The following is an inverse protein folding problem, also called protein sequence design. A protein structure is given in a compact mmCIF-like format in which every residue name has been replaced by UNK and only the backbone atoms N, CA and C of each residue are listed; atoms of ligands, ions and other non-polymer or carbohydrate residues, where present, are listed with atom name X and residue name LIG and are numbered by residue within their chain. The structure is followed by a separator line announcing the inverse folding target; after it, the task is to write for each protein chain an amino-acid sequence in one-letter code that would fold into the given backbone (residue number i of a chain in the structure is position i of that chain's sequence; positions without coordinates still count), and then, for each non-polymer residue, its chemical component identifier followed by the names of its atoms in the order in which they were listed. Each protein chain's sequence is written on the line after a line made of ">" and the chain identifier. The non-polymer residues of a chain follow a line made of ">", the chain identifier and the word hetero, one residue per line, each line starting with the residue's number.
data_IF_838239506206
#
_entry.id   IF_838239506206
#
_cell.length_a   1.000
_cell.length_b   1.000
_cell.length_c   1.000
_cell.angle_alpha   90.00
_cell.angle_beta   90.00
_cell.angle_gamma   90.00
#
_symmetry.space_group_name_H-M   'P 1'
#
loop_
_entity.id
_entity.type
_entity.pdbx_description
1 polymer ?
#
# COMPACT_ATOMS: atom_id res chain seq x y z
N UNK A 1 0.61 -8.37 -1.47
CA UNK A 1 1.07 -9.41 -0.01
C UNK A 1 0.13 -9.45 0.90
N UNK A 2 -0.18 -7.58 1.65
CA UNK A 2 -1.34 -7.43 2.40
C UNK A 2 -2.48 -8.96 2.48
N UNK A 3 -2.82 -8.87 1.48
CA UNK A 3 -4.61 -9.26 0.59
C UNK A 3 -3.95 -10.78 1.18
N UNK A 4 -3.23 -11.46 0.93
CA UNK A 4 -2.95 -12.81 1.05
C UNK A 4 -2.57 -13.52 2.80
N UNK A 5 -1.40 -12.46 3.16
CA UNK A 5 -1.22 -12.08 4.91
C UNK A 5 -2.63 -12.19 5.69
N UNK A 6 -3.95 -11.28 5.15
CA UNK A 6 -5.03 -11.30 6.07
C UNK A 6 -5.51 -12.26 6.17
N UNK A 7 -5.88 -13.54 5.01
CA UNK A 7 -6.25 -14.80 5.16
C UNK A 7 -5.34 -15.98 5.84
N UNK A 8 -4.40 -15.46 7.05
CA UNK A 8 -3.27 -16.42 7.45
C UNK A 8 -3.49 -16.30 9.19
N UNK A 9 -4.27 -14.96 9.17
CA UNK A 9 -4.16 -14.39 10.48
C UNK A 9 -5.43 -13.93 10.89
N UNK A 10 -5.91 -13.81 12.23
CA UNK A 10 -7.45 -12.89 12.56
C UNK A 10 -7.58 -11.87 11.68
N UNK A 11 -8.36 -11.75 11.75
CA UNK A 11 -9.29 -10.00 11.49
C UNK A 11 -8.84 -9.28 12.04
N UNK A 12 -8.55 -8.08 11.64
CA UNK A 12 -7.64 -6.95 12.18
C UNK A 12 -6.20 -6.83 12.82
N UNK A 13 -5.43 -8.24 12.67
CA UNK A 13 -4.28 -8.37 12.23
C UNK A 13 -3.07 -8.13 11.85
N UNK A 14 -3.18 -7.58 10.30
CA UNK A 14 -2.59 -7.26 9.22
C UNK A 14 -2.47 -5.59 9.37
N UNK A 15 -1.29 -4.93 9.26
CA UNK A 15 -0.91 -3.95 9.11
C UNK A 15 -0.74 -3.59 7.94
N UNK A 16 -1.23 -2.10 7.15
CA UNK A 16 -0.13 -1.54 6.02
C UNK A 16 0.20 -0.02 6.86
N UNK A 17 1.63 0.14 6.43
CA UNK A 17 1.77 1.71 6.72
C UNK A 17 2.33 1.82 5.67
N UNK A 18 1.42 3.24 5.19
CA UNK A 18 2.01 3.69 3.77
C UNK A 18 1.06 5.13 3.75
N UNK A 19 1.96 6.02 3.55
CA UNK A 19 1.52 7.47 3.47
C UNK A 19 0.67 8.27 2.33
N UNK A 20 0.97 7.62 0.86
CA UNK A 20 0.07 7.70 0.23
C UNK A 20 -0.88 7.79 -0.18
N UNK A 21 -1.88 8.53 -0.64
CA UNK A 21 -3.41 9.06 -0.67
C UNK A 21 -3.38 7.56 -2.23
N UNK A 22 -2.94 7.56 -2.57
CA UNK A 22 -2.91 7.22 -4.34
C UNK A 22 -1.90 5.34 -4.57
N UNK A 23 -2.89 4.63 -4.88
CA UNK A 23 -1.62 3.66 -5.54
C UNK A 23 -1.80 3.97 -7.16
N UNK A 24 -0.18 3.45 -7.76
CA UNK A 24 -0.42 3.36 -8.51
C UNK A 24 0.65 2.01 -9.43
N UNK A 25 0.00 2.24 -10.39
CA UNK A 25 -0.11 0.44 -11.37
C UNK A 25 1.03 1.38 -12.03
N UNK A 26 2.16 1.82 -11.64
CA UNK A 26 3.66 1.83 -11.93
C UNK A 26 3.80 1.64 -13.91
N UNK A 27 3.89 -0.02 -14.15
CA UNK A 27 4.14 -0.44 -15.38
C UNK A 27 3.12 -0.03 -16.33
N UNK A 28 1.89 0.95 -16.68
CA UNK A 28 1.33 1.54 -17.27
C UNK A 28 1.86 2.74 -17.88
N UNK A 29 2.92 3.07 -17.39
CA UNK A 29 3.41 4.54 -17.47
C UNK A 29 3.74 4.54 -19.06
N UNK A 30 4.41 3.25 -19.17
CA UNK A 30 4.76 3.07 -20.57
C UNK A 30 4.10 3.51 -21.38
N UNK A 31 3.02 3.14 -21.48
CA UNK A 31 1.31 2.95 -22.22
C UNK A 31 1.29 4.69 -22.25
N UNK A 32 1.53 5.28 -21.04
CA UNK A 32 1.06 7.12 -21.46
C UNK A 32 2.25 8.07 -21.74
N UNK A 33 3.93 7.47 -21.40
CA UNK A 33 4.38 7.71 -22.16
C UNK A 33 4.17 7.73 -24.08
N UNK A 34 3.87 6.26 -24.13
CA UNK A 34 3.29 6.11 -25.65
C UNK A 34 2.14 6.75 -26.32
N UNK A 35 1.64 7.62 -25.63
CA UNK A 35 -0.05 8.33 -25.53
C UNK A 35 -0.66 7.66 -25.60
N UNK A 36 -0.99 5.90 -25.45
CA UNK A 36 -2.36 4.82 -25.30
C UNK A 36 -3.08 4.88 -24.44
N UNK A 37 -2.39 5.45 -23.02
CA UNK A 37 -3.33 5.75 -21.42
C UNK A 37 -2.99 6.94 -21.44
N UNK A 38 -3.87 7.41 -20.47
CA UNK A 38 -4.13 8.69 -19.39
C UNK A 38 -3.10 8.25 -17.77
N UNK A 39 -2.83 8.97 -17.37
CA UNK A 39 -2.29 8.62 -16.18
C UNK A 39 -2.85 8.56 -14.86
N UNK A 40 -4.12 9.33 -15.52
CA UNK A 40 -5.15 8.76 -14.50
C UNK A 40 -5.99 7.70 -14.47
N UNK A 41 -5.43 6.45 -15.72
CA UNK A 41 -5.70 5.26 -15.68
C UNK A 41 -4.86 4.06 -14.90
N UNK A 42 -3.60 5.21 -14.59
CA UNK A 42 -2.60 3.92 -13.97
C UNK A 42 -2.76 4.40 -12.05
N UNK A 43 -3.33 5.72 -11.83
CA UNK A 43 -4.23 5.70 -9.98
C UNK A 43 -5.19 4.88 -9.74
N UNK A 44 -4.93 4.69 -8.55
CA UNK A 44 -6.47 4.08 -7.74
C UNK A 44 -6.39 4.68 -6.13
N UNK A 45 -7.36 5.46 -5.65
CA UNK A 45 -7.39 5.53 -4.40
C UNK A 45 -6.75 4.58 -2.82
N UNK A 46 -5.71 4.34 -2.19
CA UNK A 46 -5.11 3.96 -1.85
C UNK A 46 -6.43 2.81 -0.82
N UNK A 47 -7.51 3.49 0.16
CA UNK A 47 -8.48 3.27 0.38
C UNK A 47 -9.23 1.74 -0.45
N UNK A 48 -8.95 2.27 -1.97
CA UNK A 48 -9.43 1.09 -2.59
C UNK A 48 -8.57 -0.33 -3.01
N UNK A 49 -7.58 0.06 -2.81
CA UNK A 49 -6.77 -1.38 -3.23
C UNK A 49 -6.35 -2.43 -1.78
N UNK A 50 -6.58 -1.63 -0.58
CA UNK A 50 -6.56 -2.19 0.26
C UNK A 50 -7.49 -3.02 1.19
N UNK A 51 -7.31 -4.25 1.12
CA UNK A 51 -8.33 -4.78 2.10
C UNK A 51 -9.25 -4.58 3.44
N UNK A 52 -10.22 -4.25 3.11
CA UNK A 52 -11.52 -4.17 4.13
C UNK A 52 -11.11 -4.65 5.79
N UNK A 53 -10.47 -5.27 6.21
CA UNK A 53 -10.11 -6.27 7.13
C UNK A 53 -8.57 -6.15 7.49
N UNK A 54 -7.75 -5.36 6.52
CA UNK A 54 -6.35 -4.80 7.27
C UNK A 54 -6.48 -2.93 7.92
N UNK A 55 -5.68 -3.14 8.56
CA UNK A 55 -5.35 -1.65 9.08
C UNK A 55 -4.75 -1.22 8.71
N UNK A 56 -5.11 0.33 7.79
CA UNK A 56 -4.52 1.28 6.98
C UNK A 56 -3.41 2.43 8.02
N UNK A 57 -2.49 2.38 8.54
CA UNK A 57 -1.73 3.40 8.89
C UNK A 57 -0.81 4.27 8.16
N UNK A 58 -1.67 5.41 7.73
CA UNK A 58 -1.06 6.21 7.07
C UNK A 58 -0.16 7.64 7.63
N UNK A 59 0.75 7.03 7.43
CA UNK A 59 2.45 7.39 7.89
C UNK A 59 3.54 6.51 7.63
N UNK A 60 5.24 7.25 7.27
CA UNK A 60 5.65 7.05 6.70
C UNK A 60 6.21 6.16 7.73
N UNK A 61 7.09 4.37 7.18
CA UNK A 61 8.38 4.06 8.20
C UNK A 61 9.38 4.99 8.01
N UNK A 62 10.05 5.70 9.55
CA UNK A 62 10.80 5.91 9.81
C UNK A 62 12.29 5.38 10.39
N UNK A 63 12.31 4.18 11.07
CA UNK A 63 13.09 3.18 10.97
C UNK A 63 12.40 1.77 11.69
N UNK A 64 13.26 1.17 11.30
CA UNK A 64 12.71 -0.65 11.48
C UNK A 64 14.29 -0.49 12.66
N UNK A 65 13.09 -1.65 14.03
CA UNK A 65 14.17 -1.72 15.12
C UNK A 65 14.35 -3.78 15.14
N UNK A 66 14.71 -4.50 14.14
CA UNK A 66 14.61 -5.74 14.32
C UNK A 66 14.91 -6.49 16.20
N UNK A 67 15.74 -6.19 16.45
CA UNK A 67 15.72 -6.80 17.71
C UNK A 67 14.70 -6.61 18.88
N UNK A 68 14.22 -5.38 18.91
CA UNK A 68 12.74 -5.21 19.44
C UNK A 68 11.38 -5.64 18.39
N UNK A 69 11.53 -6.07 17.61
CA UNK A 69 10.60 -6.73 16.51
C UNK A 69 9.32 -5.26 16.45
N UNK A 70 9.80 -4.31 16.41
CA UNK A 70 9.11 -2.55 16.18
C UNK A 70 9.54 -1.84 14.77
N UNK A 71 9.32 -0.71 15.00
CA UNK A 71 9.14 0.41 13.71
C UNK A 71 8.89 1.08 14.27
N UNK A 72 9.50 2.44 14.07
CA UNK A 72 9.30 4.01 14.57
C UNK A 72 8.52 4.61 13.08
N UNK A 73 7.41 5.33 13.06
CA UNK A 73 6.59 5.75 12.72
C UNK A 73 6.87 7.61 12.41
N UNK A 74 6.83 8.17 11.54
CA UNK A 74 7.06 9.93 11.67
C UNK A 74 6.03 10.03 11.88
#
# INVERSE_FOLDING_TARGET
>A
LSHRCQKLVPKGQVAVVEPADEHHYQPGYTLVGGGLYKLQQCKTPMKRVLHPDNVWIKQAAKKINPQENSIELM
#
